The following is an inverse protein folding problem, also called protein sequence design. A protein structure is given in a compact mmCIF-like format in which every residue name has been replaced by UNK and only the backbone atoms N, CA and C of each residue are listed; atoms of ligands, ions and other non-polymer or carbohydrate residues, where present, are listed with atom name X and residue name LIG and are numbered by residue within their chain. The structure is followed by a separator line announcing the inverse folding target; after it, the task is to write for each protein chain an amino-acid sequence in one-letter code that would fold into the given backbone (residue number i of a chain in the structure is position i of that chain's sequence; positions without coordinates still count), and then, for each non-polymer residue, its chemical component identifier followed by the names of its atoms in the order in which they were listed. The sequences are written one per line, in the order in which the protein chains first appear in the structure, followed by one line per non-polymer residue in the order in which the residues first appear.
data_IF_383574502980
#
_entry.id   IF_383574502980
#
_cell.length_a   1.000
_cell.length_b   1.000
_cell.length_c   1.000
_cell.angle_alpha   90.00
_cell.angle_beta   90.00
_cell.angle_gamma   90.00
#
_symmetry.space_group_name_H-M   'P 1'
#
loop_
_entity.id
_entity.type
_entity.pdbx_description
1 polymer ?
#
# COMPACT_ATOMS: atom_id res chain seq x y z
N UNK A 1 -5.84 -26.91 -4.58
CA UNK A 1 -5.16 -26.65 -6.20
C UNK A 1 -5.00 -26.00 -6.48
N UNK A 2 -3.66 -25.50 -7.10
CA UNK A 2 -3.19 -24.11 -7.50
C UNK A 2 -3.87 -24.01 -8.81
N UNK A 3 -4.40 -22.81 -8.89
CA UNK A 3 -4.63 -22.53 -10.05
C UNK A 3 -3.62 -21.43 -10.99
N UNK A 4 -3.16 -21.71 -11.93
CA UNK A 4 -1.62 -21.23 -12.79
C UNK A 4 -2.18 -20.61 -13.71
N UNK A 5 -1.93 -19.05 -13.03
CA UNK A 5 -2.03 -18.29 -14.16
C UNK A 5 -0.52 -17.42 -14.23
N UNK A 6 0.12 -17.44 -15.56
CA UNK A 6 1.48 -17.13 -15.76
C UNK A 6 1.98 -16.15 -15.29
N UNK A 7 1.70 -15.70 -14.55
CA UNK A 7 2.79 -14.51 -13.55
C UNK A 7 2.10 -14.55 -12.06
N UNK A 8 1.41 -15.47 -11.71
CA UNK A 8 1.43 -16.22 -10.47
C UNK A 8 1.20 -17.81 -10.33
N UNK A 9 1.14 -18.36 -8.95
CA UNK A 9 1.18 -19.27 -8.22
C UNK A 9 0.73 -19.57 -7.32
N UNK A 10 -0.68 -19.71 -6.82
CA UNK A 10 -1.49 -19.83 -5.44
C UNK A 10 -1.52 -20.93 -5.05
N UNK A 11 -1.44 -20.99 -3.42
CA UNK A 11 -1.54 -21.44 -2.38
C UNK A 11 -2.54 -21.25 -1.41
N UNK A 12 -2.95 -22.32 -0.79
CA UNK A 12 -4.14 -21.92 0.41
C UNK A 12 -3.89 -20.41 1.34
N UNK A 13 -2.83 -20.96 2.07
CA UNK A 13 -1.99 -19.62 2.65
C UNK A 13 -0.72 -18.77 2.13
N UNK A 14 -0.72 -19.20 0.89
CA UNK A 14 0.87 -18.40 0.06
C UNK A 14 0.50 -17.91 -1.48
N UNK A 15 1.36 -17.09 -2.21
CA UNK A 15 1.25 -17.12 -3.38
C UNK A 15 2.46 -16.70 -3.57
N UNK A 16 3.14 -17.42 -5.02
CA UNK A 16 4.42 -17.11 -5.66
C UNK A 16 4.31 -16.11 -6.55
N UNK A 17 4.52 -14.71 -6.80
CA UNK A 17 4.27 -13.80 -7.87
C UNK A 17 5.28 -13.63 -8.97
N UNK A 18 5.45 -13.74 -10.11
CA UNK A 18 6.30 -13.47 -11.19
C UNK A 18 6.26 -12.10 -11.81
N UNK A 19 6.83 -11.11 -11.49
CA UNK A 19 6.66 -9.96 -11.87
C UNK A 19 7.34 -9.52 -13.30
N UNK A 20 8.57 -10.10 -13.05
CA UNK A 20 9.18 -10.40 -14.54
C UNK A 20 10.40 -11.42 -14.24
N UNK A 21 11.13 -11.74 -15.59
CA UNK A 21 11.95 -13.07 -15.15
C UNK A 21 13.04 -13.18 -13.87
N UNK A 22 13.45 -12.20 -13.72
CA UNK A 22 14.52 -12.17 -12.59
C UNK A 22 12.82 -11.37 -11.24
N UNK A 23 12.21 -11.38 -11.43
CA UNK A 23 11.55 -10.45 -10.01
C UNK A 23 9.78 -11.50 -9.93
N UNK A 24 10.84 -12.24 -8.74
CA UNK A 24 9.95 -13.20 -7.60
C UNK A 24 9.95 -12.39 -6.52
N UNK A 25 7.87 -13.11 -6.11
CA UNK A 25 7.90 -12.45 -4.63
C UNK A 25 7.49 -13.80 -4.29
N UNK A 26 6.98 -14.03 -3.06
CA UNK A 26 6.63 -14.92 -2.28
C UNK A 26 5.62 -14.42 -1.67
N UNK A 27 4.47 -14.57 -1.28
CA UNK A 27 3.58 -13.91 -0.49
C UNK A 27 2.95 -14.96 0.25
N UNK A 28 3.34 -14.23 2.05
CA UNK A 28 2.53 -15.45 2.86
C UNK A 28 1.64 -14.71 3.87
N UNK A 29 0.71 -15.64 4.05
CA UNK A 29 -0.46 -14.33 5.23
C UNK A 29 0.27 -13.25 6.13
N UNK A 30 1.17 -13.39 6.67
CA UNK A 30 1.87 -12.40 7.67
C UNK A 30 3.30 -11.64 6.60
N UNK A 31 2.81 -11.62 5.40
CA UNK A 31 4.32 -10.86 5.06
C UNK A 31 4.88 -11.41 3.48
N UNK A 32 6.09 -10.64 2.91
CA UNK A 32 5.83 -11.25 1.68
C UNK A 32 7.90 -11.27 1.77
N UNK A 33 8.17 -12.15 0.82
CA UNK A 33 9.65 -12.04 0.77
C UNK A 33 9.83 -11.88 -0.85
N UNK A 34 11.30 -11.08 -1.20
CA UNK A 34 11.80 -10.84 -2.60
C UNK A 34 12.88 -12.68 -2.56
N UNK A 35 12.50 -13.18 -3.79
CA UNK A 35 13.22 -14.29 -3.67
C UNK A 35 14.27 -13.94 -5.04
N UNK A 36 14.30 -12.98 -5.30
CA UNK A 36 15.48 -13.01 -6.32
C UNK A 36 15.76 -11.21 -6.66
N UNK A 37 16.81 -10.65 -6.29
CA UNK A 37 17.54 -9.44 -5.69
C UNK A 37 18.13 -8.75 -7.17
N UNK A 38 17.31 -7.62 -7.40
CA UNK A 38 17.85 -6.60 -7.71
C UNK A 38 17.43 -4.97 -7.18
N UNK A 39 16.57 -5.08 -6.88
CA UNK A 39 14.85 -4.22 -6.79
C UNK A 39 15.24 -2.97 -5.62
N UNK A 40 16.07 -3.01 -4.84
CA UNK A 40 16.69 -2.29 -3.71
C UNK A 40 16.49 -0.84 -4.30
N UNK A 41 16.42 -0.42 -5.34
CA UNK A 41 16.66 1.42 -6.08
C UNK A 41 15.26 1.83 -6.58
N UNK A 42 14.36 1.17 -6.85
CA UNK A 42 12.96 2.06 -7.11
C UNK A 42 11.63 1.46 -6.41
N UNK A 43 11.40 2.27 -5.26
CA UNK A 43 9.95 1.79 -4.93
C UNK A 43 8.68 2.40 -4.96
N UNK A 44 8.78 3.32 -6.36
CA UNK A 44 7.47 3.81 -6.58
C UNK A 44 6.71 3.13 -7.87
N UNK A 45 7.59 2.30 -8.94
CA UNK A 45 7.15 1.56 -9.93
C UNK A 45 6.34 0.22 -9.47
N UNK A 46 7.16 -0.26 -7.73
CA UNK A 46 6.64 -1.86 -7.87
C UNK A 46 5.43 -1.99 -6.89
N UNK A 47 4.76 -0.64 -5.80
CA UNK A 47 4.06 -1.39 -4.79
C UNK A 47 2.96 -1.47 -5.65
N UNK A 48 2.25 -0.88 -6.62
CA UNK A 48 1.18 -0.35 -7.65
C UNK A 48 0.82 -2.18 -8.34
N UNK A 49 2.30 -2.57 -8.81
CA UNK A 49 2.03 -3.75 -9.27
C UNK A 49 1.93 -5.35 -8.51
N UNK A 50 2.53 -4.69 -7.41
CA UNK A 50 3.38 -5.97 -6.39
C UNK A 50 1.42 -5.63 -5.63
N UNK A 51 0.80 -4.99 -5.60
CA UNK A 51 -0.49 -4.93 -4.96
C UNK A 51 -1.63 -5.42 -5.41
N UNK A 52 -1.43 -4.39 -7.17
CA UNK A 52 -2.22 -5.78 -8.09
C UNK A 52 -2.38 -7.23 -8.09
N UNK A 53 -1.28 -7.70 -7.88
CA UNK A 53 -0.88 -9.29 -8.00
C UNK A 53 -1.39 -9.58 -6.65
N UNK A 54 -1.30 -9.28 -5.74
CA UNK A 54 -1.45 -9.58 -4.03
C UNK A 54 -3.13 -9.62 -3.88
N UNK A 55 -3.90 -8.50 -5.20
CA UNK A 55 -5.72 -8.48 -5.24
C UNK A 55 -5.58 -9.69 -5.77
N UNK A 56 -5.16 -10.37 -6.79
CA UNK A 56 -5.59 -11.06 -7.50
C UNK A 56 -5.37 -12.54 -6.73
N UNK A 57 -4.54 -12.61 -5.67
CA UNK A 57 -4.25 -14.19 -5.00
C UNK A 57 -4.87 -14.35 -3.67
N UNK A 58 -4.90 -12.66 -2.94
CA UNK A 58 -5.34 -12.57 -1.58
C UNK A 58 -5.60 -11.65 -1.49
N UNK A 59 -6.98 -11.27 -1.25
CA UNK A 59 -7.89 -9.66 -0.98
C UNK A 59 -7.18 -9.22 0.07
N UNK A 60 -7.39 -10.05 1.34
CA UNK A 60 -7.27 -9.87 2.76
C UNK A 60 -5.28 -9.46 2.78
N UNK A 61 -4.74 -10.27 2.26
CA UNK A 61 -3.08 -9.96 2.19
C UNK A 61 -2.85 -8.61 1.36
N UNK A 62 -3.66 -8.19 0.72
CA UNK A 62 -3.03 -6.91 0.24
C UNK A 62 -3.78 -6.01 0.47
N UNK A 63 -5.28 -5.90 1.20
CA UNK A 63 -5.46 -4.56 2.46
C UNK A 63 -4.08 -4.52 3.48
N UNK A 64 -3.83 -5.49 4.14
CA UNK A 64 -3.00 -5.69 5.21
C UNK A 64 -1.67 -4.77 4.49
N UNK A 65 -0.83 -5.30 3.45
CA UNK A 65 0.01 -4.95 2.83
C UNK A 65 0.23 -3.71 2.27
N UNK A 66 -1.00 -2.96 2.15
CA UNK A 66 -1.40 -1.75 1.51
C UNK A 66 -1.22 -0.81 2.75
N UNK A 67 -1.58 -0.92 4.23
CA UNK A 67 -1.93 -0.43 5.17
C UNK A 67 -0.30 -0.54 5.76
N UNK A 68 0.27 -1.40 5.77
CA UNK A 68 1.58 -1.66 6.48
C UNK A 68 2.86 -0.85 5.27
N UNK A 69 2.44 -0.67 4.34
CA UNK A 69 3.51 -0.04 3.25
C UNK A 69 3.32 1.39 3.22
N UNK A 70 1.58 2.11 3.38
CA UNK A 70 1.16 3.47 3.59
C UNK A 70 1.78 3.90 5.06
N UNK A 71 1.69 2.90 6.22
CA UNK A 71 2.48 3.18 7.40
C UNK A 71 3.85 3.65 7.24
N UNK A 72 4.59 2.36 6.59
CA UNK A 72 5.91 2.74 6.14
C UNK A 72 6.99 4.14 5.62
N UNK A 73 5.66 4.08 4.60
CA UNK A 73 5.99 5.61 4.21
C UNK A 73 5.93 7.02 4.58
N UNK A 74 4.46 6.71 5.18
CA UNK A 74 4.49 7.91 6.13
C UNK A 74 3.92 7.38 7.66
N UNK A 75 5.09 7.64 8.41
CA UNK A 75 4.93 7.14 9.89
C UNK A 75 4.75 8.23 10.64
N UNK A 76 3.73 9.92 10.03
CA UNK A 76 2.73 10.50 10.89
C UNK A 76 1.55 10.17 10.83
N UNK A 77 1.12 9.35 10.22
CA UNK A 77 -0.24 9.14 10.24
C UNK A 77 -0.94 7.47 10.78
N UNK A 78 -1.63 7.84 11.61
CA UNK A 78 -2.36 6.34 12.46
C UNK A 78 -3.51 5.77 11.48
N UNK A 79 -3.08 4.41 10.70
CA UNK A 79 -3.93 3.35 10.18
C UNK A 79 -5.60 2.45 10.81
N UNK A 80 -6.48 2.77 10.42
CA UNK A 80 -7.16 1.67 10.98
C UNK A 80 -8.18 1.29 9.71
N UNK A 81 -9.07 0.43 9.99
CA UNK A 81 -10.29 -0.37 9.14
C UNK A 81 -11.30 -0.71 9.93
N UNK A 82 -12.53 -0.46 9.61
CA UNK A 82 -13.60 -1.17 10.85
C UNK A 82 -14.63 -1.26 9.60
N UNK A 83 -15.44 -1.90 9.92
CA UNK A 83 -16.72 -2.37 8.98
C UNK A 83 -16.85 -1.31 7.87
N UNK A 84 -16.69 -0.04 8.03
CA UNK A 84 -17.47 1.21 7.06
C UNK A 84 -16.19 1.39 5.96
N UNK A 85 -15.07 1.07 6.63
CA UNK A 85 -14.31 1.28 5.42
C UNK A 85 -12.91 1.50 6.02
N UNK A 86 -12.04 2.48 5.50
CA UNK A 86 -10.60 2.87 5.85
C UNK A 86 -10.32 4.35 6.48
N UNK A 87 -9.34 4.45 7.36
CA UNK A 87 -9.70 5.69 7.90
C UNK A 87 -7.94 5.79 8.27
N UNK A 88 -7.37 7.29 8.26
CA UNK A 88 -6.10 7.50 8.58
C UNK A 88 -6.64 8.44 9.42
N UNK A 89 -5.44 8.94 10.46
CA UNK A 89 -5.83 10.17 11.47
C UNK A 89 -4.01 10.27 11.42
N UNK A 90 -3.94 11.67 11.41
CA UNK A 90 -2.45 12.31 11.21
C UNK A 90 -2.09 12.57 12.63
N UNK A 91 -0.94 12.01 13.62
CA UNK A 91 -0.29 12.83 14.59
C UNK A 91 -0.09 13.94 14.83
N UNK A 92 -0.99 14.81 15.10
CA UNK A 92 -0.47 16.45 15.16
C UNK A 92 -1.36 17.18 13.92
N UNK A 93 -1.62 18.03 14.31
CA UNK A 93 -2.50 19.36 13.59
C UNK A 93 -1.25 19.90 12.06
N UNK A 94 -1.92 19.76 10.64
CA UNK A 94 -1.40 20.57 9.45
C UNK A 94 -0.90 21.74 9.84
N UNK A 95 0.25 22.33 9.80
CA UNK A 95 0.77 23.87 9.96
C UNK A 95 -0.36 24.37 9.46
N UNK A 96 -0.56 25.90 9.25
CA UNK A 96 -1.71 26.90 8.61
C UNK A 96 -1.49 26.99 7.27
N UNK A 97 -0.20 26.49 6.63
CA UNK A 97 0.33 26.53 4.83
C UNK A 97 -0.20 25.19 4.45
N UNK A 98 -0.21 24.16 5.10
CA UNK A 98 -1.13 22.84 4.53
C UNK A 98 -2.81 22.97 5.23
N UNK A 99 -2.63 23.57 5.66
CA UNK A 99 -4.20 23.32 5.50
C UNK A 99 -4.99 24.58 5.03
N UNK A 100 -4.47 25.14 4.59
CA UNK A 100 -4.65 26.29 3.41
C UNK A 100 -4.99 25.60 2.09
N UNK A 101 -3.98 24.67 1.82
CA UNK A 101 -3.52 24.31 0.82
C UNK A 101 -4.33 22.46 0.53
N UNK A 102 -5.69 22.61 1.87
CA UNK A 102 -6.50 21.13 2.12
C UNK A 102 -5.66 20.18 2.28
N UNK A 103 -4.75 20.22 2.98
CA UNK A 103 -4.26 19.29 4.35
C UNK A 103 -5.28 19.21 5.38
N UNK A 104 -5.39 17.76 5.59
CA UNK A 104 -6.37 17.16 6.31
C UNK A 104 -5.73 16.20 8.00
N UNK A 105 -6.54 16.28 8.45
CA UNK A 105 -6.09 15.61 10.20
C UNK A 105 -7.05 14.00 9.75
N UNK A 106 -7.37 13.91 8.78
CA UNK A 106 -8.23 12.65 8.96
C UNK A 106 -8.37 12.36 7.58
N UNK A 107 -8.69 10.78 7.04
CA UNK A 107 -8.88 10.64 5.63
C UNK A 107 -9.65 9.76 6.17
N UNK A 108 -11.07 9.18 5.42
CA UNK A 108 -11.71 8.34 5.64
C UNK A 108 -12.41 8.06 3.97
N UNK A 109 -12.32 6.67 3.72
CA UNK A 109 -12.85 6.36 2.75
C UNK A 109 -13.42 4.81 2.83
N UNK A 110 -14.56 4.67 1.77
CA UNK A 110 -14.86 3.23 1.98
C UNK A 110 -14.31 2.10 1.36
N UNK A 111 -13.50 2.49 0.24
CA UNK A 111 -13.42 1.56 -0.42
C UNK A 111 -11.35 1.62 -0.22
N UNK A 112 -10.51 0.24 0.04
CA UNK A 112 -9.10 0.50 0.01
C UNK A 112 -8.68 1.65 -1.78
N UNK A 113 -8.81 1.19 -2.76
CA UNK A 113 -8.47 2.27 -3.75
C UNK A 113 -8.58 3.46 -3.55
N UNK A 114 -9.81 4.28 -3.22
CA UNK A 114 -10.12 5.54 -3.03
C UNK A 114 -9.55 5.71 -1.36
N UNK A 115 -9.14 5.19 -0.63
CA UNK A 115 -8.24 5.23 0.94
C UNK A 115 -7.22 5.56 0.55
N UNK A 116 -6.28 4.62 -0.38
CA UNK A 116 -5.03 5.03 -1.40
C UNK A 116 -4.85 6.22 -2.03
N UNK A 117 -5.74 6.35 -2.87
CA UNK A 117 -5.90 7.71 -3.73
C UNK A 117 -5.61 8.75 -2.85
N UNK A 118 -6.89 8.83 -1.97
CA UNK A 118 -7.20 10.59 -0.53
C UNK A 118 -5.86 10.94 0.06
N UNK A 119 -5.22 9.37 0.48
CA UNK A 119 -3.88 9.66 1.27
C UNK A 119 -2.70 10.20 0.05
N UNK A 120 -2.50 9.30 -0.92
CA UNK A 120 -1.16 10.08 -1.82
C UNK A 120 -1.61 11.62 -2.49
N UNK A 121 -2.98 11.98 -2.45
CA UNK A 121 -2.98 13.38 -2.55
C UNK A 121 -2.66 13.90 -1.21
N UNK A 122 -2.84 13.90 -0.24
CA UNK A 122 -2.52 14.44 0.88
C UNK A 122 -0.96 14.36 1.44
N UNK A 123 0.04 13.41 0.68
CA UNK A 123 1.22 13.17 0.83
C UNK A 123 1.81 13.98 -0.78
N UNK A 124 0.73 13.93 -1.81
CA UNK A 124 1.29 15.44 -2.41
C UNK A 124 1.25 16.85 -2.55
N UNK A 125 -0.11 17.14 -1.41
CA UNK A 125 -0.19 18.27 -0.87
C UNK A 125 1.50 18.79 -0.06
N UNK A 126 1.71 17.68 0.86
CA UNK A 126 2.73 18.00 1.98
C UNK A 126 4.18 18.25 1.34
N UNK A 127 4.27 17.39 0.18
CA UNK A 127 5.72 17.56 -0.68
C UNK A 127 5.87 18.41 -0.91
N UNK A 128 4.89 19.15 -2.11
CA UNK A 128 4.98 20.16 -2.90
C UNK A 128 5.33 21.14 -1.83
N UNK A 129 4.81 21.43 -0.52
CA UNK A 129 5.22 22.25 0.47
C UNK A 129 6.15 22.23 1.20
N UNK A 130 6.59 21.26 1.22
CA UNK A 130 8.48 20.38 1.75
C UNK A 130 7.93 20.48 3.18
N UNK A 131 7.10 19.96 3.92
CA UNK A 131 6.00 19.29 4.92
C UNK A 131 5.81 18.19 4.98
N UNK A 132 6.91 17.49 5.83
CA UNK A 132 6.87 16.23 6.28
C UNK A 132 6.59 16.04 7.37
#
# INVERSE_FOLDING_TARGET
MPTEDRNARVYEDSATLWLAPALVVDVMAGGYQWIDGDFHREPFVNVELVAKLLAAAMPKTREDYCLRELARRNPGWRYSRDENGFRAVRRGEPSPVLRKAGGLTEVYRPTLHEFITALNEQFLIAHLLREG
#
